data_IF_608617339265
#
_entry.id   IF_608617339265
#
_cell.length_a   1.000
_cell.length_b   1.000
_cell.length_c   1.000
_cell.angle_alpha   90.00
_cell.angle_beta   90.00
_cell.angle_gamma   90.00
#
_symmetry.space_group_name_H-M   'P 1'
#
loop_
_entity.id
_entity.type
_entity.pdbx_description
1 polymer ?
#
# COMPACT_ATOMS: atom_id res chain seq x y z
N UNK A 1 28.22 -6.80 5.74
CA UNK A 1 27.83 -7.15 4.57
C UNK A 1 27.05 -5.58 4.18
N UNK A 2 27.38 -5.45 2.59
CA UNK A 2 27.24 -4.19 2.01
C UNK A 2 25.75 -4.75 1.80
N UNK A 3 25.03 -3.78 1.99
CA UNK A 3 23.24 -3.85 1.46
C UNK A 3 22.91 -3.87 0.28
N UNK A 4 22.52 -4.60 -0.56
CA UNK A 4 22.48 -5.06 -1.70
C UNK A 4 21.23 -4.08 -2.00
N UNK A 5 21.15 -2.66 -3.04
CA UNK A 5 19.70 -1.90 -2.83
C UNK A 5 19.25 -2.24 -4.21
N UNK A 6 19.71 -2.73 -5.21
CA UNK A 6 19.05 -3.27 -6.08
C UNK A 6 19.21 -4.99 -6.55
N UNK A 7 18.29 -5.56 -6.51
CA UNK A 7 18.28 -7.10 -7.16
C UNK A 7 18.72 -7.35 -8.09
N UNK A 8 19.52 -8.44 -9.08
CA UNK A 8 20.00 -8.65 -9.72
C UNK A 8 19.18 -8.51 -11.12
N UNK A 9 17.79 -8.88 -10.52
CA UNK A 9 16.63 -8.73 -11.72
C UNK A 9 16.53 -7.09 -11.79
N UNK A 10 16.16 -6.32 -10.96
CA UNK A 10 15.97 -4.86 -11.01
C UNK A 10 17.19 -3.78 -11.77
N UNK A 11 18.12 -4.42 -11.17
CA UNK A 11 19.15 -3.86 -11.80
C UNK A 11 19.55 -3.65 -13.69
N UNK A 12 19.23 -5.29 -13.71
CA UNK A 12 18.92 -5.44 -15.28
C UNK A 12 17.59 -5.12 -15.99
N UNK A 13 16.79 -4.81 -15.58
CA UNK A 13 15.66 -4.10 -15.90
C UNK A 13 16.06 -2.65 -16.61
N UNK A 14 16.80 -2.47 -15.22
CA UNK A 14 17.11 -0.36 -15.49
C UNK A 14 18.29 -0.59 -16.61
N UNK A 15 18.94 -1.56 -16.49
CA UNK A 15 20.58 -1.21 -16.87
C UNK A 15 20.51 -2.17 -18.51
N UNK A 16 19.32 -2.72 -19.09
CA UNK A 16 19.39 -3.31 -20.55
C UNK A 16 18.36 -3.43 -20.76
N UNK A 17 18.30 -3.59 -22.29
CA UNK A 17 17.18 -3.26 -23.17
C UNK A 17 15.91 -4.89 -23.22
N UNK A 18 15.00 -4.76 -22.43
CA UNK A 18 13.96 -6.14 -22.56
C UNK A 18 14.17 -6.34 -23.85
N UNK A 19 14.07 -8.06 -23.96
CA UNK A 19 13.71 -8.86 -25.04
C UNK A 19 12.53 -8.36 -25.61
N UNK A 20 11.86 -8.41 -24.84
CA UNK A 20 10.34 -8.14 -25.50
C UNK A 20 9.94 -6.78 -25.67
N UNK A 21 10.62 -6.03 -25.98
CA UNK A 21 10.41 -4.15 -25.94
C UNK A 21 9.27 -4.00 -26.40
N UNK A 22 8.41 -3.23 -25.99
CA UNK A 22 7.31 -2.79 -26.25
C UNK A 22 7.12 -2.10 -27.84
N UNK A 23 6.20 -2.17 -28.34
CA UNK A 23 6.29 -1.22 -29.67
C UNK A 23 5.81 0.26 -29.10
N UNK A 24 5.36 0.72 -28.31
CA UNK A 24 5.37 2.00 -27.63
C UNK A 24 6.59 2.27 -27.57
N UNK A 25 7.28 1.67 -26.56
CA UNK A 25 9.04 2.44 -26.38
C UNK A 25 9.32 2.47 -27.41
N UNK A 26 9.63 1.47 -28.49
CA UNK A 26 10.44 1.64 -30.06
C UNK A 26 9.80 2.92 -30.78
N UNK A 27 8.66 3.02 -30.81
CA UNK A 27 7.97 4.46 -30.97
C UNK A 27 8.33 6.11 -30.08
N UNK A 28 8.69 5.38 -28.89
CA UNK A 28 8.51 6.65 -28.60
C UNK A 28 10.44 6.90 -28.08
N UNK A 29 10.97 5.92 -27.86
CA UNK A 29 12.82 6.07 -27.82
C UNK A 29 13.38 5.77 -29.33
N UNK A 30 12.80 5.33 -30.44
CA UNK A 30 13.24 4.29 -31.58
C UNK A 30 13.45 5.20 -32.51
N UNK A 31 12.02 5.65 -32.47
CA UNK A 31 11.21 6.78 -34.02
C UNK A 31 12.71 7.79 -34.36
N UNK A 32 13.11 7.49 -35.66
CA UNK A 32 13.86 8.85 -36.20
C UNK A 32 12.70 9.95 -36.96
N UNK A 33 13.27 11.06 -36.39
CA UNK A 33 12.82 12.25 -37.65
C UNK A 33 13.65 12.58 -38.79
N UNK A 34 13.75 13.25 -39.76
CA UNK A 34 14.78 13.90 -40.87
C UNK A 34 15.72 13.78 -40.34
N UNK A 35 16.34 14.63 -38.89
CA UNK A 35 17.43 15.32 -38.99
C UNK A 35 17.99 14.01 -37.96
N UNK A 36 17.88 12.77 -37.42
CA UNK A 36 17.95 11.71 -37.20
C UNK A 36 18.37 10.70 -38.44
N UNK A 37 17.85 10.65 -39.07
CA UNK A 37 17.75 9.82 -40.95
C UNK A 37 19.05 10.69 -41.38
N UNK A 38 19.28 11.56 -41.12
CA UNK A 38 20.10 12.76 -41.95
C UNK A 38 21.49 12.19 -41.12
N UNK A 39 21.64 12.54 -39.48
CA UNK A 39 23.10 12.25 -38.80
C UNK A 39 23.23 10.68 -38.92
N UNK A 40 22.73 9.57 -39.25
CA UNK A 40 22.73 8.14 -39.27
C UNK A 40 23.01 7.89 -40.33
N UNK A 41 22.83 8.80 -41.69
CA UNK A 41 22.99 8.33 -42.92
C UNK A 41 24.27 9.10 -44.12
N UNK A 42 24.09 10.77 -43.38
CA UNK A 42 25.46 11.51 -44.09
C UNK A 42 26.59 11.53 -43.54
N UNK A 43 26.99 10.69 -42.26
CA UNK A 43 28.36 10.47 -42.28
C UNK A 43 28.90 8.94 -42.16
N UNK A 44 28.53 8.22 -42.85
CA UNK A 44 28.08 6.74 -42.38
C UNK A 44 27.70 6.22 -44.07
N UNK A 45 29.15 5.33 -44.67
CA UNK A 45 29.12 4.99 -45.82
C UNK A 45 28.15 3.29 -45.86
N UNK A 46 28.76 2.70 -44.80
CA UNK A 46 28.27 1.34 -44.47
C UNK A 46 27.48 1.04 -43.37
N UNK A 47 26.50 0.27 -43.83
CA UNK A 47 25.19 -0.41 -43.35
C UNK A 47 25.55 -0.38 -41.90
N UNK A 48 26.72 -1.29 -41.49
CA UNK A 48 27.28 -1.57 -39.96
C UNK A 48 27.02 -0.15 -39.38
N UNK A 49 27.79 0.66 -39.85
CA UNK A 49 27.86 2.16 -38.48
C UNK A 49 26.63 2.64 -39.27
N UNK A 50 25.90 2.86 -39.98
CA UNK A 50 24.80 3.29 -40.44
C UNK A 50 24.05 2.65 -38.43
N UNK A 51 23.42 1.79 -38.76
CA UNK A 51 22.77 0.48 -37.63
C UNK A 51 23.33 1.45 -36.30
N UNK A 52 24.65 1.09 -36.48
CA UNK A 52 25.93 1.20 -34.83
C UNK A 52 25.43 2.33 -34.62
N UNK A 53 25.15 3.17 -35.74
CA UNK A 53 25.15 5.01 -34.87
C UNK A 53 23.49 5.29 -34.31
N UNK A 54 22.55 4.75 -35.21
CA UNK A 54 21.12 4.24 -34.55
C UNK A 54 21.09 3.33 -33.31
N UNK A 55 21.39 2.87 -32.94
CA UNK A 55 21.40 1.74 -32.36
C UNK A 55 22.24 2.23 -30.72
N UNK A 56 23.08 3.33 -30.78
CA UNK A 56 23.79 4.18 -30.37
C UNK A 56 22.86 5.46 -29.68
N UNK A 57 22.51 5.84 -30.36
CA UNK A 57 21.41 7.30 -30.37
C UNK A 57 19.91 6.67 -29.45
N UNK A 58 19.54 5.31 -29.93
CA UNK A 58 18.49 4.55 -29.28
C UNK A 58 18.95 4.24 -27.87
N UNK A 59 20.11 3.45 -27.55
CA UNK A 59 20.10 2.97 -26.40
C UNK A 59 20.45 4.43 -25.20
N UNK A 60 21.15 5.32 -25.27
CA UNK A 60 21.25 6.92 -25.16
C UNK A 60 19.92 7.14 -24.46
N UNK A 61 18.97 7.08 -25.56
CA UNK A 61 17.29 8.03 -25.34
C UNK A 61 16.51 6.94 -24.34
N UNK A 62 16.85 5.36 -24.67
CA UNK A 62 16.07 4.57 -24.05
C UNK A 62 16.69 4.15 -22.23
N UNK A 63 18.07 3.92 -22.64
CA UNK A 63 18.45 3.31 -21.23
C UNK A 63 19.57 4.87 -20.40
N UNK A 64 19.69 6.09 -21.22
CA UNK A 64 20.93 6.96 -21.04
C UNK A 64 22.09 6.84 -20.13
N UNK A 65 22.66 5.54 -20.71
CA UNK A 65 23.98 5.42 -20.90
C UNK A 65 24.77 4.89 -22.37
N UNK A 66 25.93 5.05 -22.29
CA UNK A 66 26.32 4.73 -23.53
C UNK A 66 26.60 3.09 -23.95
N UNK A 67 26.34 2.77 -25.30
CA UNK A 67 26.62 1.40 -25.60
C UNK A 67 27.71 1.06 -25.52
N UNK A 68 27.96 -0.30 -24.87
CA UNK A 68 28.97 -0.74 -24.77
C UNK A 68 29.09 -2.23 -25.46
N UNK A 69 30.10 -3.17 -26.26
CA UNK A 69 30.15 -4.08 -26.74
C UNK A 69 29.29 -5.90 -25.62
N UNK A 70 28.90 -5.46 -24.22
CA UNK A 70 28.11 -6.61 -23.16
C UNK A 70 26.92 -5.81 -23.36
N UNK A 71 26.22 -4.78 -24.05
CA UNK A 71 24.98 -4.25 -24.23
C UNK A 71 24.26 -5.57 -25.58
N UNK A 72 23.32 -6.37 -24.84
CA UNK A 72 22.31 -6.77 -25.54
C UNK A 72 21.58 -5.91 -26.41
N UNK A 73 21.49 -5.92 -27.61
CA UNK A 73 20.40 -5.61 -28.76
C UNK A 73 18.97 -6.21 -29.17
N UNK A 74 17.89 -6.19 -29.02
CA UNK A 74 17.21 -7.27 -29.23
C UNK A 74 17.09 -7.11 -31.21
N UNK A 75 16.95 -8.27 -31.13
CA UNK A 75 16.38 -8.23 -32.77
C UNK A 75 15.23 -7.48 -33.44
N UNK A 76 14.32 -7.20 -32.54
CA UNK A 76 12.86 -6.40 -32.68
C UNK A 76 13.58 -4.88 -33.10
N UNK A 77 14.39 -4.70 -32.14
CA UNK A 77 15.31 -3.32 -32.28
C UNK A 77 15.56 -2.77 -33.91
N UNK A 78 16.81 -4.20 -33.75
CA UNK A 78 17.56 -4.04 -35.17
C UNK A 78 16.75 -3.55 -36.49
N UNK A 79 15.75 -4.77 -36.74
CA UNK A 79 14.35 -4.66 -36.74
C UNK A 79 13.99 -3.10 -37.51
N UNK A 80 13.78 -2.77 -36.46
CA UNK A 80 12.91 -1.80 -36.38
C UNK A 80 13.72 -0.44 -37.32
N UNK A 81 15.01 0.05 -36.48
CA UNK A 81 15.77 0.50 -36.88
C UNK A 81 16.40 0.22 -38.45
N UNK A 82 16.38 -0.86 -38.87
CA UNK A 82 16.53 -1.20 -40.37
C UNK A 82 15.49 -0.66 -41.29
N UNK A 83 14.47 -0.61 -40.58
CA UNK A 83 13.04 -0.20 -41.48
C UNK A 83 12.95 1.21 -41.91
N UNK A 84 13.81 1.86 -40.65
CA UNK A 84 13.22 3.30 -40.75
C UNK A 84 14.68 4.18 -41.98
N UNK A 85 15.74 3.58 -42.05
CA UNK A 85 16.75 3.68 -42.68
C UNK A 85 16.85 3.29 -44.19
N UNK A 86 15.70 2.25 -44.15
CA UNK A 86 15.38 1.50 -45.82
C UNK A 86 16.60 0.46 -46.37
N UNK A 87 17.22 0.17 -45.31
CA UNK A 87 18.04 -1.06 -45.26
C UNK A 87 17.28 -2.32 -44.78
N UNK A 88 17.96 -3.58 -45.37
CA UNK A 88 17.64 -4.92 -45.30
C UNK A 88 18.90 -5.68 -44.41
N UNK A 89 18.14 -6.23 -43.26
CA UNK A 89 19.14 -6.63 -42.57
C UNK A 89 19.24 -8.71 -43.40
N UNK A 90 20.36 -8.80 -43.48
CA UNK A 90 20.54 -10.72 -43.71
C UNK A 90 20.13 -11.13 -42.69
N UNK A 91 19.87 -12.44 -42.86
CA UNK A 91 19.36 -13.58 -41.76
C UNK A 91 20.21 -13.69 -41.05
N UNK A 92 21.58 -13.72 -41.46
CA UNK A 92 22.41 -14.28 -40.83
C UNK A 92 23.73 -13.12 -40.05
N UNK A 93 22.83 -11.77 -40.23
CA UNK A 93 23.67 -10.53 -39.30
C UNK A 93 23.82 -10.37 -38.00
N UNK A 94 24.92 -10.64 -37.69
CA UNK A 94 25.71 -10.89 -35.85
C UNK A 94 26.32 -9.07 -35.92
N UNK A 95 24.96 -8.49 -35.43
CA UNK A 95 25.47 -7.07 -34.73
C UNK A 95 26.46 -7.26 -34.25
N UNK A 96 26.75 -8.09 -32.94
CA UNK A 96 28.04 -7.78 -32.10
C UNK A 96 29.38 -8.16 -32.97
N UNK A 97 29.06 -8.66 -33.84
CA UNK A 97 30.53 -9.62 -34.60
C UNK A 97 30.90 -8.32 -35.71
N UNK A 98 29.97 -7.40 -35.92
CA UNK A 98 30.10 -6.26 -37.37
C UNK A 98 30.43 -5.22 -36.55
N UNK A 99 30.02 -4.80 -35.43
CA UNK A 99 29.89 -3.36 -34.85
C UNK A 99 30.84 -3.15 -33.76
N UNK A 100 32.44 -3.68 -33.79
CA UNK A 100 33.03 -4.27 -32.44
C UNK A 100 34.22 -3.51 -32.49
N UNK A 101 34.30 -2.62 -33.22
CA UNK A 101 35.47 -1.34 -33.70
C UNK A 101 35.49 -0.40 -32.39
N UNK A 102 36.46 -0.65 -31.52
CA UNK A 102 35.97 0.45 -30.16
C UNK A 102 36.32 1.58 -30.38
N UNK A 103 37.05 2.47 -31.83
CA UNK A 103 37.43 3.59 -32.25
C UNK A 103 35.90 4.20 -33.08
N UNK A 104 35.56 3.02 -33.61
CA UNK A 104 34.20 3.65 -34.34
C UNK A 104 33.03 3.85 -33.49
N UNK A 105 33.15 3.36 -32.06
CA UNK A 105 32.24 3.20 -31.18
C UNK A 105 32.19 4.85 -30.82
N UNK A 106 33.64 4.64 -30.18
CA UNK A 106 33.79 6.05 -29.11
C UNK A 106 33.61 7.29 -30.26
N UNK A 107 33.55 7.20 -31.47
CA UNK A 107 33.61 8.56 -32.95
C UNK A 107 31.90 8.69 -32.15
N UNK A 108 31.21 7.62 -32.79
CA UNK A 108 29.72 7.60 -32.74
C UNK A 108 29.12 8.53 -31.35
N UNK A 109 29.48 8.08 -30.48
CA UNK A 109 29.50 8.36 -28.87
C UNK A 109 29.50 9.79 -29.14
N UNK A 110 30.48 10.34 -29.37
CA UNK A 110 31.26 11.61 -29.65
C UNK A 110 30.35 12.40 -30.73
N UNK A 111 30.10 11.86 -31.63
CA UNK A 111 29.39 12.68 -32.61
C UNK A 111 27.61 12.79 -32.14
N UNK A 112 27.31 11.59 -31.69
CA UNK A 112 25.95 11.12 -31.21
C UNK A 112 25.66 12.69 -29.94
N UNK A 113 26.57 12.59 -28.87
CA UNK A 113 26.95 13.84 -28.23
C UNK A 113 26.67 15.12 -28.64
N UNK A 114 27.55 15.44 -29.69
CA UNK A 114 27.32 17.29 -30.47
C UNK A 114 26.08 17.06 -30.97
N UNK A 115 25.63 16.53 -31.70
CA UNK A 115 24.80 16.76 -32.23
C UNK A 115 23.31 16.59 -31.85
N UNK A 116 23.09 15.75 -30.49
CA UNK A 116 22.12 15.69 -29.99
C UNK A 116 21.91 16.52 -28.29
N UNK A 117 23.31 17.24 -28.27
CA UNK A 117 23.65 18.44 -26.80
C UNK A 117 23.31 16.99 -25.75
N UNK A 118 23.61 15.60 -26.05
CA UNK A 118 24.57 15.18 -24.53
C UNK A 118 25.29 15.50 -24.00
N UNK A 119 26.20 15.66 -23.03
CA UNK A 119 27.20 15.80 -21.70
C UNK A 119 27.42 14.89 -21.03
N UNK A 120 28.99 15.01 -20.65
CA UNK A 120 29.19 13.99 -19.56
C UNK A 120 28.53 14.83 -17.95
N UNK A 121 28.27 14.16 -16.95
CA UNK A 121 28.18 14.53 -16.06
C UNK A 121 29.40 15.68 -15.40
N UNK A 122 28.80 16.64 -14.68
CA UNK A 122 29.60 17.76 -14.26
C UNK A 122 29.56 17.98 -12.52
N UNK A 123 30.29 18.18 -11.68
CA UNK A 123 29.96 18.61 -10.62
C UNK A 123 28.64 19.33 -9.77
N UNK A 124 28.25 20.21 -11.07
CA UNK A 124 26.92 20.73 -10.76
C UNK A 124 25.36 19.76 -10.74
N UNK A 125 25.62 18.83 -11.96
CA UNK A 125 24.81 17.42 -11.89
C UNK A 125 25.03 16.68 -10.78
N UNK A 126 26.22 16.24 -10.29
CA UNK A 126 26.44 15.73 -9.20
C UNK A 126 25.98 16.25 -7.48
N UNK A 127 26.05 17.66 -7.40
CA UNK A 127 25.36 18.30 -7.03
C UNK A 127 23.63 18.53 -6.69
N UNK A 128 23.42 18.61 -8.01
CA UNK A 128 21.59 18.14 -8.45
C UNK A 128 21.59 16.80 -7.87
N UNK A 129 22.06 15.82 -8.54
CA UNK A 129 21.81 14.24 -7.98
C UNK A 129 21.68 14.21 -6.62
N UNK A 130 22.62 14.72 -5.55
CA UNK A 130 22.78 14.77 -4.38
C UNK A 130 21.52 14.92 -3.55
N UNK A 131 21.34 16.96 -4.07
CA UNK A 131 19.99 17.00 -3.41
C UNK A 131 18.64 15.92 -3.93
N UNK A 132 18.55 15.57 -5.17
CA UNK A 132 17.35 14.31 -5.44
C UNK A 132 17.58 13.39 -4.35
N UNK A 133 18.76 13.01 -4.14
CA UNK A 133 18.64 11.89 -3.41
C UNK A 133 18.24 12.43 -1.64
N UNK A 134 18.83 13.54 -1.56
CA UNK A 134 18.45 13.94 -0.04
C UNK A 134 17.14 14.29 0.28
N UNK A 135 16.63 14.61 -1.17
CA UNK A 135 14.77 14.99 -0.68
C UNK A 135 13.76 14.15 -0.16
N UNK A 136 14.36 12.88 -1.04
CA UNK A 136 13.86 12.04 -1.36
C UNK A 136 13.94 11.14 -0.03
N UNK A 137 15.12 10.96 -0.04
CA UNK A 137 15.57 9.89 1.31
C UNK A 137 14.64 10.57 2.87
N UNK A 138 14.10 11.88 3.06
CA UNK A 138 13.59 11.97 4.14
C UNK A 138 12.46 11.91 3.70
N UNK A 139 11.43 11.09 2.49
CA UNK A 139 9.94 11.22 2.47
C UNK A 139 9.88 9.71 2.00
N UNK A 140 10.55 9.25 1.82
CA UNK A 140 10.83 7.81 0.96
C UNK A 140 11.82 6.89 1.67
N UNK A 141 11.92 5.66 2.04
CA UNK A 141 12.81 4.33 1.76
C UNK A 141 12.93 4.05 0.85
N UNK A 142 12.10 3.69 -0.02
CA UNK A 142 12.20 2.58 -1.24
C UNK A 142 13.31 3.34 -2.11
N UNK A 143 14.61 2.67 -1.60
CA UNK A 143 15.89 2.96 -2.76
C UNK A 143 16.02 2.78 -4.05
N UNK A 144 15.12 1.68 -4.46
CA UNK A 144 14.74 1.65 -5.81
C UNK A 144 14.36 3.22 -6.47
N UNK A 145 13.10 3.37 -6.23
CA UNK A 145 12.52 4.24 -6.30
C UNK A 145 13.66 5.83 -6.52
N UNK A 146 13.88 5.77 -5.38
CA UNK A 146 15.23 6.92 -5.52
C UNK A 146 16.14 6.91 -6.32
N UNK A 147 16.70 5.85 -7.19
CA UNK A 147 17.57 5.92 -8.36
C UNK A 147 16.93 5.83 -9.32
N UNK A 148 15.39 5.35 -9.82
CA UNK A 148 15.04 5.62 -10.94
C UNK A 148 14.32 7.09 -11.34
N UNK A 149 14.01 7.88 -10.08
CA UNK A 149 14.30 9.43 -9.59
C UNK A 149 15.22 10.21 -10.27
N UNK A 150 16.30 9.73 -10.02
CA UNK A 150 18.29 10.53 -10.16
C UNK A 150 18.10 9.90 -11.94
N UNK A 151 18.22 8.54 -12.40
CA UNK A 151 17.94 8.44 -13.59
C UNK A 151 17.19 9.35 -14.56
N UNK A 152 15.84 9.51 -14.43
CA UNK A 152 14.87 9.87 -15.25
C UNK A 152 15.30 11.82 -14.91
N UNK A 153 15.67 12.36 -13.92
CA UNK A 153 16.09 13.51 -13.82
C UNK A 153 17.48 13.77 -14.94
N UNK A 154 18.61 13.32 -14.83
CA UNK A 154 19.80 12.95 -15.84
C UNK A 154 19.09 12.89 -17.05
N UNK A 155 18.27 12.00 -17.28
CA UNK A 155 17.93 12.04 -18.79
C UNK A 155 17.24 12.82 -19.13
N UNK A 156 16.36 13.59 -18.56
CA UNK A 156 15.55 15.08 -18.81
C UNK A 156 16.81 16.14 -19.20
N UNK A 157 17.88 16.45 -17.99
CA UNK A 157 18.97 17.06 -18.71
C UNK A 157 20.05 16.40 -19.74
N UNK A 158 19.73 15.45 -20.66
CA UNK A 158 21.02 14.98 -21.48
C UNK A 158 22.17 14.82 -20.93
N UNK A 159 21.89 14.54 -19.38
CA UNK A 159 23.46 13.58 -18.80
C UNK A 159 23.69 12.34 -19.34
N UNK A 160 25.52 12.07 -19.77
CA UNK A 160 25.38 10.57 -19.89
C UNK A 160 25.24 9.73 -18.46
N UNK A 161 24.80 8.87 -18.15
CA UNK A 161 24.59 8.35 -16.77
C UNK A 161 25.71 7.80 -16.52
N UNK A 162 26.02 8.34 -15.02
CA UNK A 162 27.41 7.34 -14.54
C UNK A 162 26.57 5.58 -14.50
N UNK A 163 28.12 4.92 -14.11
CA UNK A 163 27.90 3.44 -13.91
C UNK A 163 26.55 3.85 -12.97
N UNK A 164 25.82 2.17 -13.19
CA UNK A 164 24.74 2.07 -12.53
C UNK A 164 25.00 2.07 -10.19
N UNK A 165 26.48 1.08 -10.61
CA UNK A 165 27.21 0.85 -9.27
C UNK A 165 27.31 2.61 -8.27
N UNK A 166 27.68 3.35 -9.01
CA UNK A 166 28.12 5.03 -8.90
C UNK A 166 26.61 5.46 -8.37
N UNK A 167 25.72 5.14 -9.07
CA UNK A 167 24.84 5.94 -8.42
C UNK A 167 24.06 5.18 -7.26
N UNK A 168 24.03 3.47 -7.10
CA UNK A 168 23.55 2.72 -6.31
C UNK A 168 24.67 3.33 -4.69
N UNK A 169 25.52 3.43 -4.88
CA UNK A 169 26.55 4.09 -3.60
C UNK A 169 25.80 5.31 -3.14
N UNK A 170 25.84 6.48 -3.85
CA UNK A 170 25.51 8.03 -3.23
C UNK A 170 24.23 7.48 -2.57
N UNK A 171 23.01 7.24 -3.47
CA UNK A 171 21.74 6.58 -2.83
C UNK A 171 22.11 5.98 -0.76
N UNK A 172 22.82 4.61 -1.22
CA UNK A 172 23.61 4.57 -0.16
C UNK A 172 24.07 5.15 0.73
N UNK A 173 24.95 5.55 0.65
CA UNK A 173 25.55 6.48 1.60
C UNK A 173 25.07 7.96 2.14
N UNK A 174 23.90 8.23 1.11
CA UNK A 174 23.33 9.57 1.69
C UNK A 174 21.89 8.97 2.25
N UNK A 175 21.36 7.75 2.11
CA UNK A 175 20.15 7.25 2.44
C UNK A 175 20.81 6.69 4.36
N UNK A 176 21.60 6.58 4.58
CA UNK A 176 22.36 5.68 5.79
C UNK A 176 22.92 6.61 6.76
N UNK A 177 23.68 7.58 5.92
CA UNK A 177 23.69 8.89 6.62
C UNK A 177 22.43 9.67 7.11
N UNK A 178 21.24 10.10 6.37
CA UNK A 178 19.88 10.50 6.85
C UNK A 178 19.12 9.77 8.09
N UNK A 179 19.50 8.48 7.73
CA UNK A 179 18.78 7.53 8.42
C UNK A 179 19.77 7.73 10.36
N UNK A 180 20.89 7.57 9.89
CA UNK A 180 22.16 7.76 11.29
C UNK A 180 21.97 9.20 12.38
N UNK A 181 21.27 9.58 11.44
CA UNK A 181 20.92 11.44 11.96
C UNK A 181 19.90 11.06 12.69
N UNK A 182 18.65 10.98 12.18
CA UNK A 182 17.25 10.74 12.40
C UNK A 182 17.61 9.57 13.99
N UNK A 183 18.53 8.93 13.99
CA UNK A 183 18.08 7.44 14.92
C UNK A 183 19.13 8.44 15.84
N UNK A 184 20.26 9.29 15.65
CA UNK A 184 20.81 9.95 16.76
C UNK A 184 19.86 10.97 17.04
N UNK A 185 19.40 12.24 16.32
CA UNK A 185 17.96 13.15 17.11
C UNK A 185 16.97 12.35 17.94
N UNK A 186 16.32 10.67 17.28
CA UNK A 186 15.15 10.69 18.28
C UNK A 186 16.19 10.01 19.87
N UNK A 187 17.28 9.45 19.34
CA UNK A 187 17.60 8.73 21.10
C UNK A 187 18.20 9.92 21.59
N UNK A 188 18.58 10.59 21.29
CA UNK A 188 19.31 12.45 22.07
C UNK A 188 18.13 12.73 22.86
N UNK A 189 16.80 12.35 22.42
CA UNK A 189 15.65 13.10 23.22
C UNK A 189 15.24 11.63 24.36
N UNK A 190 15.65 10.63 24.14
CA UNK A 190 14.88 9.90 25.15
C UNK A 190 15.94 9.85 26.73
N UNK A 191 14.53 9.30 27.55
CA UNK A 191 15.20 9.88 28.89
C UNK A 191 15.45 8.56 29.45
N UNK A 192 16.72 8.54 30.42
CA UNK A 192 17.35 7.35 30.90
C UNK A 192 15.80 6.22 31.57
N UNK A 193 14.76 6.85 32.16
CA UNK A 193 13.75 5.93 32.16
C UNK A 193 13.39 5.44 30.85
N UNK A 194 12.85 5.99 29.53
CA UNK A 194 12.44 5.69 28.65
C UNK A 194 13.04 4.76 27.83
N UNK A 195 14.09 4.73 27.74
CA UNK A 195 15.25 3.96 27.71
C UNK A 195 15.09 2.54 28.61
N UNK A 196 14.95 2.60 29.90
CA UNK A 196 14.95 1.40 30.82
C UNK A 196 12.89 0.89 30.54
N UNK A 197 11.94 1.65 30.09
CA UNK A 197 10.63 1.34 29.33
C UNK A 197 11.11 0.24 28.28
N UNK A 198 11.98 0.49 27.34
CA UNK A 198 11.78 0.65 26.12
C UNK A 198 11.91 -0.89 26.27
N UNK A 199 13.63 -1.26 26.93
CA UNK A 199 14.29 -2.48 27.07
C UNK A 199 12.96 -3.51 28.37
N UNK A 200 12.53 -3.15 28.86
CA UNK A 200 11.32 -3.52 29.44
C UNK A 200 10.69 -4.51 27.83
N UNK A 201 9.89 -3.74 27.26
CA UNK A 201 9.05 -3.94 26.11
C UNK A 201 9.93 -5.19 25.28
N UNK A 202 11.15 -4.88 25.14
CA UNK A 202 11.72 -5.71 24.64
C UNK A 202 12.01 -7.01 24.81
N UNK A 203 12.11 -6.72 26.01
CA UNK A 203 12.36 -8.57 26.39
C UNK A 203 11.17 -9.20 27.36
N UNK A 204 10.04 -7.99 27.50
CA UNK A 204 8.65 -8.50 27.46
C UNK A 204 8.52 -10.06 27.02
N UNK A 205 8.58 -10.75 27.52
CA UNK A 205 7.37 -12.34 26.50
C UNK A 205 6.05 -12.38 26.62
N UNK A 206 5.20 -11.29 26.87
CA UNK A 206 4.05 -11.55 26.64
C UNK A 206 3.15 -12.56 27.62
N UNK A 207 3.59 -13.19 28.72
CA UNK A 207 3.18 -14.39 29.15
C UNK A 207 2.36 -13.81 30.56
N UNK A 208 2.07 -12.94 31.11
CA UNK A 208 2.20 -12.12 32.73
C UNK A 208 0.38 -11.57 32.12
N UNK A 209 -0.61 -11.48 32.59
CA UNK A 209 -1.78 -10.40 32.24
C UNK A 209 -1.40 -9.07 31.63
N UNK A 210 -2.14 -8.95 30.87
CA UNK A 210 -1.62 -7.41 30.51
C UNK A 210 -0.31 -6.77 29.99
N UNK A 211 0.47 -8.00 29.90
CA UNK A 211 1.73 -7.67 29.72
C UNK A 211 1.97 -8.11 27.81
N UNK A 212 2.66 -7.08 26.96
CA UNK A 212 2.69 -7.72 25.75
C UNK A 212 4.02 -7.58 24.87
N UNK A 213 3.95 -8.57 24.35
CA UNK A 213 5.54 -8.22 23.47
C UNK A 213 5.76 -7.80 22.30
N UNK A 214 6.60 -7.17 21.93
CA UNK A 214 6.30 -6.44 20.69
C UNK A 214 5.30 -6.60 19.59
N UNK A 215 5.58 -8.02 19.47
CA UNK A 215 4.71 -8.55 18.13
C UNK A 215 3.54 -8.56 18.33
N UNK A 216 2.94 -8.96 19.83
CA UNK A 216 1.54 -8.58 20.44
C UNK A 216 0.82 -7.25 19.89
N UNK A 217 1.62 -6.48 20.16
CA UNK A 217 1.05 -5.02 21.00
C UNK A 217 -0.13 -4.51 19.44
N UNK A 218 0.37 -5.10 17.99
CA UNK A 218 0.00 -4.81 16.56
C UNK A 218 -1.23 -5.71 16.13
N UNK A 219 -0.92 -6.72 16.93
CA UNK A 219 -2.30 -7.74 16.13
C UNK A 219 -3.89 -7.27 16.31
N UNK A 220 -4.18 -7.06 15.50
CA UNK A 220 -5.57 -6.95 15.38
C UNK A 220 -7.05 -7.74 15.46
N UNK A 221 -7.57 -8.49 16.38
CA UNK A 221 -8.68 -9.14 16.43
C UNK A 221 -9.29 -9.35 15.07
N UNK A 222 -9.65 -10.63 14.80
CA UNK A 222 -10.13 -10.56 13.70
C UNK A 222 -11.48 -10.33 13.62
N UNK A 223 -12.16 -10.31 14.28
CA UNK A 223 -14.06 -10.05 14.98
C UNK A 223 -14.44 -9.02 15.73
N UNK A 224 -15.10 -8.50 15.33
CA UNK A 224 -14.95 -6.95 16.62
C UNK A 224 -15.92 -7.49 17.50
N UNK A 225 -15.84 -7.68 18.43
CA UNK A 225 -16.94 -7.96 19.95
C UNK A 225 -16.04 -7.04 20.94
N UNK A 226 -17.13 -6.83 22.12
CA UNK A 226 -17.14 -6.37 23.35
C UNK A 226 -15.54 -6.38 23.73
N UNK A 227 -15.38 -8.01 24.18
CA UNK A 227 -14.16 -8.75 24.56
C UNK A 227 -12.74 -7.96 23.92
N UNK A 228 -12.74 -8.12 22.51
CA UNK A 228 -11.48 -7.47 21.96
C UNK A 228 -11.43 -6.08 21.85
N UNK A 229 -12.92 -5.54 21.86
CA UNK A 229 -12.96 -4.20 22.21
C UNK A 229 -11.59 -3.58 23.75
N UNK A 230 -11.93 -4.48 24.54
CA UNK A 230 -11.04 -4.66 25.85
C UNK A 230 -9.70 -4.75 25.90
N UNK A 231 -9.31 -5.86 24.91
CA UNK A 231 -8.29 -6.18 24.75
C UNK A 231 -7.26 -5.26 23.80
N UNK A 232 -8.05 -4.89 22.98
CA UNK A 232 -7.57 -3.17 22.39
C UNK A 232 -7.05 -2.05 23.59
N UNK A 233 -8.48 -2.15 24.29
CA UNK A 233 -8.24 -1.04 25.50
C UNK A 233 -6.69 -0.97 26.39
N UNK A 234 -6.38 -2.45 26.91
CA UNK A 234 -5.87 -2.91 27.51
C UNK A 234 -4.27 -2.72 27.35
N UNK A 235 -4.15 -2.95 25.63
CA UNK A 235 -2.89 -2.70 24.39
C UNK A 235 -2.63 -1.61 24.68
N UNK A 236 -3.36 -0.34 24.67
CA UNK A 236 -3.56 1.14 24.78
C UNK A 236 -2.53 1.60 25.81
N UNK A 237 -3.47 1.06 26.93
CA UNK A 237 -3.04 1.41 28.16
C UNK A 237 -1.53 0.97 28.84
N UNK A 238 -1.02 -0.38 28.42
CA UNK A 238 -0.11 -1.12 28.28
C UNK A 238 0.93 0.27 27.34
N UNK A 239 0.75 0.64 26.09
CA UNK A 239 1.72 1.33 25.69
C UNK A 239 1.54 2.74 26.22
N UNK A 240 0.84 3.30 26.73
CA UNK A 240 0.84 4.74 27.78
C UNK A 240 1.53 4.13 28.91
N UNK A 241 1.45 3.63 29.30
CA UNK A 241 2.46 2.96 30.49
C UNK A 241 3.79 2.94 30.37
N UNK A 242 4.05 2.39 28.95
CA UNK A 242 5.86 2.85 28.65
C UNK A 242 6.36 4.48 28.45
N UNK A 243 5.40 5.72 28.60
CA UNK A 243 5.83 6.67 28.56
C UNK A 243 6.26 7.11 27.21
N UNK A 244 6.30 6.84 26.39
CA UNK A 244 7.19 7.14 25.29
C UNK A 244 6.65 8.28 24.13
N UNK A 245 5.79 8.78 24.66
CA UNK A 245 4.94 9.96 23.99
C UNK A 245 6.57 11.24 23.45
N UNK A 246 6.24 11.18 21.83
CA UNK A 246 7.44 12.10 21.95
C UNK A 246 6.62 12.54 20.37
N UNK A 247 6.92 13.73 20.06
CA UNK A 247 6.62 14.58 18.84
C UNK A 247 7.41 13.90 18.09
N UNK A 248 7.04 13.71 16.73
CA UNK A 248 7.20 12.58 15.72
C UNK A 248 6.88 13.51 14.01
N UNK A 249 5.99 14.43 14.58
CA UNK A 249 5.50 15.44 13.35
C UNK A 249 6.16 15.61 12.30
N UNK A 250 7.98 15.56 12.30
CA UNK A 250 8.86 16.41 11.66
C UNK A 250 9.13 15.20 10.65
N UNK A 251 8.60 13.75 11.06
CA UNK A 251 9.04 12.66 10.19
C UNK A 251 7.85 12.36 9.58
N UNK A 252 8.15 12.22 7.78
CA UNK A 252 6.86 11.88 7.26
C UNK A 252 5.97 10.55 7.48
N UNK A 253 4.70 10.68 7.43
CA UNK A 253 3.77 9.46 7.42
C UNK A 253 4.44 8.30 7.19
N UNK A 254 4.76 8.36 5.44
CA UNK A 254 5.27 7.17 5.24
C UNK A 254 6.32 6.18 5.32
N UNK A 255 7.19 7.59 5.78
CA UNK A 255 8.98 7.16 6.73
C UNK A 255 8.87 6.52 7.93
N UNK A 256 7.08 7.12 9.01
CA UNK A 256 7.01 6.14 10.26
C UNK A 256 6.52 4.82 9.93
N UNK A 257 5.58 5.16 9.01
CA UNK A 257 5.18 3.30 9.23
C UNK A 257 6.32 2.75 8.06
N UNK A 258 7.00 3.33 7.42
CA UNK A 258 8.49 1.95 6.60
C UNK A 258 9.00 1.78 7.50
N UNK A 259 9.66 2.38 8.54
CA UNK A 259 10.14 2.19 9.80
C UNK A 259 9.46 1.02 10.86
N UNK A 260 8.41 1.31 11.24
CA UNK A 260 7.63 0.52 12.11
C UNK A 260 7.42 -0.70 11.49
N UNK A 261 7.25 -0.88 9.85
CA UNK A 261 6.93 -2.23 9.46
C UNK A 261 8.48 -3.09 9.45
N UNK A 262 9.60 -2.28 9.26
CA UNK A 262 11.01 -3.03 9.40
C UNK A 262 11.51 -3.19 11.06
N UNK A 263 10.80 -2.94 12.16
CA UNK A 263 11.13 -3.32 13.48
C UNK A 263 10.01 -4.86 13.61
N UNK A 264 8.85 -4.69 13.21
CA UNK A 264 7.78 -5.50 12.92
C UNK A 264 8.66 -7.13 12.31
N UNK A 265 9.00 -6.48 11.41
CA UNK A 265 9.77 -7.93 10.10
C UNK A 265 10.96 -8.45 11.22
N UNK A 266 11.15 -7.74 12.04
CA UNK A 266 12.95 -8.06 12.47
C UNK A 266 12.72 -9.34 13.86
N UNK A 267 14.03 -9.78 13.87
CA UNK A 267 13.28 -11.05 15.37
C UNK A 267 14.00 -10.44 16.40
N UNK A 268 13.24 -10.78 17.38
CA UNK A 268 13.49 -10.59 18.39
C UNK A 268 14.82 -10.26 19.16
N UNK A 269 15.77 -11.37 18.93
CA UNK A 269 16.99 -11.71 19.00
C UNK A 269 18.03 -10.70 18.16
N UNK A 270 17.33 -10.36 17.19
CA UNK A 270 18.39 -9.03 16.54
C UNK A 270 18.27 -7.99 16.95
N UNK A 271 16.88 -7.61 17.88
CA UNK A 271 16.83 -6.34 18.16
C UNK A 271 17.66 -6.18 20.03
N UNK A 272 17.69 -7.29 20.18
CA UNK A 272 18.01 -7.17 21.45
C UNK A 272 20.19 -7.04 21.42
N UNK A 273 20.37 -7.76 20.76
CA UNK A 273 21.71 -7.25 19.99
C UNK A 273 22.53 -5.90 19.19
N UNK A 274 21.47 -5.77 19.38
CA UNK A 274 21.21 -3.91 18.15
C UNK A 274 21.72 -3.22 18.81
N UNK A 275 22.94 -2.10 18.83
CA UNK A 275 22.56 -0.86 19.84
C UNK A 275 21.95 -0.34 20.01
N UNK A 276 21.17 0.50 21.40
CA UNK A 276 20.44 1.22 21.36
C UNK A 276 20.08 2.69 20.53
N UNK A 277 21.12 3.15 20.07
CA UNK A 277 21.10 3.86 19.41
C UNK A 277 20.46 4.08 18.31
N UNK A 278 20.84 2.62 17.27
CA UNK A 278 19.77 2.24 16.19
C UNK A 278 18.75 1.48 16.44
N UNK A 279 18.17 1.15 17.37
CA UNK A 279 16.89 0.47 17.72
C UNK A 279 15.96 1.01 18.28
N UNK A 280 16.18 1.69 19.37
CA UNK A 280 15.44 2.11 19.89
C UNK A 280 14.53 3.27 19.43
N UNK A 281 14.92 4.50 18.75
CA UNK A 281 14.58 5.31 17.92
C UNK A 281 13.61 4.41 16.89
N UNK A 282 13.62 3.24 16.17
CA UNK A 282 12.48 2.90 15.43
C UNK A 282 11.66 2.16 16.02
N UNK A 283 11.56 1.47 17.24
CA UNK A 283 10.78 1.07 18.59
C UNK A 283 10.00 2.04 19.07
N UNK A 284 10.28 3.27 19.44
CA UNK A 284 9.65 4.48 19.60
C UNK A 284 9.18 4.80 18.69
N UNK A 285 8.93 4.84 17.26
CA UNK A 285 8.24 5.11 15.70
C UNK A 285 7.27 3.77 15.45
N UNK A 286 8.04 2.63 15.76
CA UNK A 286 6.79 1.63 16.08
C UNK A 286 5.79 1.78 17.06
N UNK A 287 6.22 1.93 18.38
CA UNK A 287 4.98 2.25 19.55
C UNK A 287 3.99 3.42 19.28
N UNK A 288 4.63 3.84 18.51
CA UNK A 288 3.57 5.61 18.16
C UNK A 288 2.85 5.01 17.29
N UNK A 289 3.52 4.44 15.90
CA UNK A 289 1.88 4.01 14.79
C UNK A 289 1.30 2.93 15.20
N UNK A 290 1.79 1.98 15.99
CA UNK A 290 1.00 0.91 16.41
C UNK A 290 -0.28 1.20 17.60
N UNK A 291 -0.27 1.98 18.46
CA UNK A 291 -1.24 2.90 19.10
C UNK A 291 -1.93 4.02 18.27
N UNK A 292 -1.49 4.77 17.30
CA UNK A 292 -2.43 5.07 16.56
C UNK A 292 -3.18 4.17 15.80
N UNK A 293 -2.08 2.87 15.22
CA UNK A 293 -3.51 1.97 14.42
C UNK A 293 -4.72 1.80 15.50
N UNK A 294 -4.37 0.98 16.69
CA UNK A 294 -5.02 0.91 17.75
C UNK A 294 -6.18 1.59 17.77
N UNK A 295 -5.81 3.02 18.16
CA UNK A 295 -7.07 3.74 18.51
C UNK A 295 -7.77 4.13 17.18
N UNK A 296 -7.33 4.28 16.17
CA UNK A 296 -8.18 3.74 14.64
C UNK A 296 -9.04 3.07 14.65
N UNK A 297 -9.10 1.83 15.12
CA UNK A 297 -9.47 0.26 15.43
C UNK A 297 -10.48 0.57 16.71
N UNK A 298 -10.19 1.28 17.80
CA UNK A 298 -11.13 1.14 19.04
C UNK A 298 -12.40 2.39 18.48
N UNK A 299 -12.07 3.44 17.17
CA UNK A 299 -12.91 4.06 16.52
C UNK A 299 -14.38 3.40 16.03
N UNK A 300 -13.77 2.42 14.83
CA UNK A 300 -14.07 1.94 14.10
C UNK A 300 -15.07 0.88 14.91
N UNK A 301 -14.47 0.18 15.65
CA UNK A 301 -14.88 -0.82 16.66
C UNK A 301 -16.46 -0.57 17.61
N UNK A 302 -16.48 0.82 17.98
CA UNK A 302 -17.34 0.96 18.52
C UNK A 302 -18.37 1.41 17.64
N UNK A 303 -18.49 1.98 16.34
CA UNK A 303 -19.38 2.16 15.06
C UNK A 303 -19.91 0.99 14.79
N UNK A 304 -18.85 0.36 14.79
CA UNK A 304 -19.37 -1.48 14.38
C UNK A 304 -20.67 -2.09 15.59
N UNK A 305 -19.98 -1.76 17.18
CA UNK A 305 -21.06 -2.51 18.01
C UNK A 305 -21.92 -1.73 17.87
N UNK A 306 -21.97 -0.29 18.20
CA UNK A 306 -23.22 0.60 18.29
C UNK A 306 -23.85 0.32 16.92
N UNK A 307 -23.72 0.34 15.79
CA UNK A 307 -24.51 -0.21 14.69
C UNK A 307 -25.44 -1.48 14.88
N UNK A 308 -24.24 -2.87 15.13
CA UNK A 308 -24.98 -3.91 15.51
C UNK A 308 -26.11 -4.05 16.44
N UNK A 309 -25.77 -3.01 17.23
CA UNK A 309 -26.83 -3.37 18.80
C UNK A 309 -28.26 -2.33 18.30
N UNK A 310 -28.21 -0.80 17.73
CA UNK A 310 -29.34 -1.06 16.86
C UNK A 310 -30.07 -1.53 16.16
N UNK A 311 -29.40 -2.25 15.19
CA UNK A 311 -30.19 -3.01 14.28
C UNK A 311 -30.52 -4.14 14.90
N UNK A 312 -30.28 -4.86 15.87
CA UNK A 312 -30.50 -5.83 17.00
C UNK A 312 -31.77 -5.24 17.49
N UNK A 313 -31.77 -4.35 18.22
CA UNK A 313 -33.31 -3.17 18.77
C UNK A 313 -34.40 -2.98 17.82
N UNK A 314 -34.21 -2.85 16.37
CA UNK A 314 -34.57 -2.61 15.59
C UNK A 314 -35.89 -3.78 14.99
N UNK A 315 -34.85 -5.13 15.17
CA UNK A 315 -35.25 -6.30 14.27
C UNK A 315 -36.18 -6.71 16.04
N UNK A 316 -35.90 -6.71 17.16
CA UNK A 316 -36.75 -6.90 18.41
C UNK A 316 -37.92 -5.97 18.59
N UNK A 317 -38.19 -4.93 17.89
CA UNK A 317 -39.41 -3.97 18.05
C UNK A 317 -40.17 -4.25 16.91
N UNK A 318 -39.66 -4.44 15.74
CA UNK A 318 -40.44 -5.09 14.87
C UNK A 318 -40.73 -6.30 15.18
N UNK A 319 -40.47 -6.95 15.53
CA UNK A 319 -40.86 -8.41 16.14
C UNK A 319 -41.92 -8.42 16.99
N UNK A 320 -41.71 -7.42 18.21
CA UNK A 320 -42.68 -7.41 19.23
C UNK A 320 -44.14 -6.52 18.61
N UNK A 321 -43.69 -5.46 17.68
CA UNK A 321 -45.09 -5.43 16.66
C UNK A 321 -45.80 -6.10 16.46
N UNK A 322 -44.96 -6.97 15.14
CA UNK A 322 -45.73 -7.94 14.61
C UNK A 322 -46.68 -9.04 15.26
N UNK A 323 -45.96 -9.54 16.28
CA UNK A 323 -46.62 -10.25 17.19
C UNK A 323 -47.93 -9.32 18.30
N UNK A 324 -48.02 -7.96 18.93
CA UNK A 324 -49.05 -7.53 18.93
C UNK A 324 -49.96 -7.27 17.68
N UNK A 325 -49.41 -7.06 16.46
CA UNK A 325 -50.55 -6.53 15.87
C UNK A 325 -51.81 -7.88 15.64
N UNK A 326 -50.24 -9.02 15.55
CA UNK A 326 -51.35 -10.49 15.68
C UNK A 326 -52.48 -10.74 16.37
N UNK A 327 -52.16 -10.66 17.66
CA UNK A 327 -53.02 -10.49 18.70
C UNK A 327 -54.20 -9.52 18.70
N UNK A 328 -54.14 -8.48 18.34
CA UNK A 328 -55.21 -7.53 17.78
C UNK A 328 -56.10 -7.92 17.24
N UNK A 329 -55.45 -8.46 15.93
CA UNK A 329 -56.17 -9.43 14.61
C UNK A 329 -57.14 -10.08 15.11
N UNK A 330 -56.59 -11.07 16.55
CA UNK A 330 -57.31 -12.37 16.85
C UNK A 330 -58.23 -11.99 17.43
N UNK A 331 -57.97 -11.06 18.35
CA UNK A 331 -59.19 -10.07 19.39
C UNK A 331 -60.16 -9.54 18.46
N UNK A 332 -60.05 -9.16 17.01
CA UNK A 332 -61.16 -8.64 16.54
C UNK A 332 -61.64 -9.31 16.21
N UNK A 333 -61.08 -10.38 15.05
CA UNK A 333 -61.59 -11.71 15.00
C UNK A 333 -62.59 -12.05 15.80
N UNK A 334 -62.79 -12.55 17.24
CA UNK A 334 -63.11 -13.38 18.25
C UNK A 334 -64.69 -11.98 18.68
N UNK A 335 -63.98 -10.94 18.58
CA UNK A 335 -65.73 -10.24 18.89
C UNK A 335 -66.46 -10.06 17.82
N UNK A 336 -65.68 -9.91 16.58
CA UNK A 336 -66.71 -9.91 15.05
C UNK A 336 -67.69 -11.14 15.06
N UNK A 337 -66.93 -12.56 15.79
CA UNK A 337 -67.66 -13.67 15.90
C UNK A 337 -68.68 -13.79 17.08
N UNK A 338 -68.31 -13.39 18.35
CA UNK A 338 -69.18 -12.98 19.20
C UNK A 338 -70.47 -12.22 18.67
N UNK A 339 -70.40 -10.93 18.07
CA UNK A 339 -71.67 -9.91 17.49
C UNK A 339 -72.20 -10.72 16.82
N UNK A 340 -71.28 -11.41 15.36
CA UNK A 340 -72.28 -12.18 15.01
C UNK A 340 -73.42 -13.44 15.49
N UNK A 341 -72.60 -14.29 16.44
CA UNK A 341 -73.68 -15.43 17.29
C UNK A 341 -74.58 -14.46 18.31
N UNK A 342 -74.29 -12.87 18.70
CA UNK A 342 -75.44 -12.13 19.07
C UNK A 342 -76.43 -11.74 18.01
N UNK A 343 -75.95 -11.09 17.07
CA UNK A 343 -77.03 -11.03 16.24
C UNK A 343 -78.30 -11.84 15.45
N UNK A 344 -77.69 -12.99 15.59
CA UNK A 344 -77.76 -14.43 14.76
C UNK A 344 -79.03 -14.98 16.05
N UNK A 345 -78.52 -15.10 17.22
CA UNK A 345 -79.64 -15.46 18.17
C UNK A 345 -81.05 -14.38 17.96
N UNK A 346 -80.67 -13.17 18.35
CA UNK A 346 -81.61 -12.45 18.09
C UNK A 346 -82.58 -12.29 17.27
N UNK A 347 -82.02 -12.39 16.24
CA UNK A 347 -83.27 -12.50 14.85
C UNK A 347 -83.70 -13.57 14.96
N UNK A 348 -83.17 -15.18 15.53
CA UNK A 348 -84.20 -16.51 14.78
C UNK A 348 -84.27 -16.87 16.65
N UNK A 349 -84.71 -16.04 17.65
CA UNK A 349 -84.77 -16.48 18.58
C UNK A 349 -84.36 -17.67 19.45
N UNK A 350 -83.17 -17.73 19.01
CA UNK A 350 -82.22 -18.60 19.71
C UNK A 350 -81.62 -18.89 20.45
N UNK A 351 -80.96 -19.88 21.45
CA UNK A 351 -80.51 -19.99 22.75
C UNK A 351 -78.97 -18.97 22.34
N UNK A 352 -78.28 -18.18 22.75
CA UNK A 352 -76.93 -17.27 22.65
C UNK A 352 -76.14 -18.32 23.15
N UNK A 353 -76.19 -18.96 24.06
CA UNK A 353 -74.97 -19.90 24.28
C UNK A 353 -75.04 -20.77 23.89
N UNK A 354 -75.90 -21.94 23.28
CA UNK A 354 -75.67 -22.73 22.00
C UNK A 354 -75.40 -22.09 20.92
N UNK A 355 -75.41 -20.92 20.39
CA UNK A 355 -74.53 -20.02 19.46
C UNK A 355 -73.27 -20.09 19.97
N UNK A 356 -72.81 -19.55 20.71
CA UNK A 356 -71.52 -19.47 21.31
C UNK A 356 -70.43 -20.67 21.34
N UNK A 357 -71.06 -21.48 21.86
CA UNK A 357 -70.40 -22.79 22.23
C UNK A 357 -70.09 -23.37 20.25
N UNK A 358 -71.34 -22.85 19.32
CA UNK A 358 -71.29 -23.93 18.20
C UNK A 358 -70.02 -22.70 17.54
N UNK A 359 -69.29 -21.66 18.14
CA UNK A 359 -68.36 -20.67 17.39
C UNK A 359 -66.92 -21.04 18.54
N UNK A 360 -66.95 -21.77 19.28
CA UNK A 360 -65.82 -22.33 20.43
C UNK A 360 -65.90 -21.45 21.10
N UNK A 361 -66.85 -20.30 21.41
CA UNK A 361 -67.02 -19.81 22.88
C UNK A 361 -67.88 -20.46 24.28
N UNK A 362 -66.64 -20.80 24.56
CA UNK A 362 -67.83 -21.80 26.00
C UNK A 362 -67.38 -20.88 27.18
N UNK A 363 -68.71 -20.30 27.16
CA UNK A 363 -69.19 -19.86 28.35
C UNK A 363 -69.08 -18.04 28.43
N UNK A 364 -69.11 -17.51 29.77
CA UNK A 364 -69.17 -16.23 30.65
C UNK A 364 -67.60 -15.77 30.21
N UNK A 365 -66.96 -17.39 30.57
CA UNK A 365 -65.31 -17.00 30.92
C UNK A 365 -64.45 -16.17 29.64
N UNK A 366 -65.23 -16.87 28.58
CA UNK A 366 -64.45 -16.60 27.12
C UNK A 366 -65.37 -14.61 27.37
N UNK A 367 -66.34 -14.38 27.04
CA UNK A 367 -66.71 -13.03 27.42
C UNK A 367 -65.92 -12.32 28.24
N UNK A 368 -65.14 -12.51 29.82
CA UNK A 368 -65.31 -12.18 30.63
C UNK A 368 -63.48 -11.83 30.24
N UNK A 369 -62.97 -12.30 29.51
CA UNK A 369 -61.71 -12.93 28.68
C UNK A 369 -61.62 -11.54 27.87
N UNK A 370 -62.19 -11.42 26.89
CA UNK A 370 -62.48 -10.27 25.87
C UNK A 370 -62.65 -8.90 26.48
N UNK A 371 -63.22 -9.02 27.34
CA UNK A 371 -63.92 -7.58 27.74
C UNK A 371 -62.85 -6.98 28.92
N UNK A 372 -61.80 -8.22 29.18
CA UNK A 372 -60.47 -7.65 30.18
C UNK A 372 -59.50 -6.92 29.05
N UNK A 373 -59.05 -8.02 28.00
CA UNK A 373 -58.11 -7.88 26.68
C UNK A 373 -58.53 -6.68 26.36
N UNK A 374 -60.23 -5.92 26.00
CA UNK A 374 -60.42 -4.85 25.31
C UNK A 374 -59.69 -3.61 25.90
N UNK A 375 -60.06 -3.96 27.31
CA UNK A 375 -59.66 -2.83 28.46
C UNK A 375 -58.42 -2.76 28.59
N UNK A 376 -57.24 -3.88 28.42
CA UNK A 376 -55.65 -3.53 27.88
C UNK A 376 -55.41 -3.12 27.13
N UNK A 377 -55.99 -3.11 25.81
CA UNK A 377 -55.66 -2.66 24.61
C UNK A 377 -55.79 -0.80 24.33
N UNK A 378 -56.98 -0.32 25.40
CA UNK A 378 -57.21 1.05 25.56
C UNK A 378 -56.32 1.88 26.65
N UNK A 379 -55.46 1.39 26.73
CA UNK A 379 -54.27 1.80 27.78
C UNK A 379 -53.38 1.64 27.18
#
# INVERSE_FOLDING_TARGET
MAQIILTSEQRREITTIPYNISDDDLLTYCAFDEDDIRNITNGHKDLCNRIGYAVQLFHLRYLGWNYTLKSGIPSKVLNFIAKQINASLPRSWNFKERYKRPNTIIKHFHDICLAYGYRQMDEKDEEMAMKIISTNADVVENREFIIREIISALKVERIVLPKISTIEKWVQDICNRKEADLNRLIYSMLTSEQCSNIKKAILCKGTAPKSYNLHQLRNVPGKITPESFCEIADRIEYIDSLNLDMDLSSISHNKRKSIARRIVHRRLYSIERSSQEKIYPGIVIYIHETRKMLLDFVVESNDAILHNLLRKSEKRNEKTILQNSKEIFKNQSDLLSIAEAVSFSLRHKKNLRTELKKRNFSSLEALDLIIKRGYELNC
#
